data_IF_827934285164
#
_entry.id   IF_827934285164
#
_cell.length_a   1.000
_cell.length_b   1.000
_cell.length_c   1.000
_cell.angle_alpha   90.00
_cell.angle_beta   90.00
_cell.angle_gamma   90.00
#
_symmetry.space_group_name_H-M   'P 1'
#
loop_
_entity.id
_entity.type
_entity.pdbx_description
1 polymer ?
#
# COMPACT_ATOMS: atom_id res chain seq x y z
N UNK A 1 -13.43 18.40 3.97
CA UNK A 1 -12.49 17.99 5.20
C UNK A 1 -11.66 16.92 4.85
N UNK A 2 -11.75 15.57 4.60
CA UNK A 2 -10.73 14.61 3.89
C UNK A 2 -9.44 15.20 3.44
N UNK A 3 -10.22 16.23 1.72
CA UNK A 3 -9.20 16.45 0.97
C UNK A 3 -8.34 17.63 1.53
N UNK A 4 -9.11 18.45 2.89
CA UNK A 4 -8.16 19.37 3.21
C UNK A 4 -7.04 18.88 4.17
N UNK A 5 -7.21 17.41 4.78
CA UNK A 5 -6.33 16.78 6.19
C UNK A 5 -4.94 16.45 4.89
N UNK A 6 -5.44 15.90 3.88
CA UNK A 6 -4.41 15.64 2.42
C UNK A 6 -3.88 16.32 2.16
N UNK A 7 -4.46 18.00 2.14
CA UNK A 7 -3.40 19.20 1.81
C UNK A 7 -2.51 19.39 3.06
N UNK A 8 -3.08 19.83 4.46
CA UNK A 8 -2.73 20.27 5.65
C UNK A 8 -1.29 18.99 5.43
N UNK A 9 -1.45 17.74 5.35
CA UNK A 9 -0.22 16.54 5.48
C UNK A 9 0.60 17.46 4.56
N UNK A 10 0.72 17.28 3.14
CA UNK A 10 1.58 17.45 2.23
C UNK A 10 2.13 19.28 2.32
N UNK A 11 1.25 19.92 2.97
CA UNK A 11 1.76 21.13 3.49
C UNK A 11 3.12 21.19 4.50
N UNK A 12 2.92 20.28 5.39
CA UNK A 12 3.77 19.94 6.68
C UNK A 12 5.03 19.14 5.85
N UNK A 13 4.72 18.49 4.73
CA UNK A 13 6.10 18.07 4.30
C UNK A 13 6.35 16.58 4.32
N UNK A 14 5.14 16.07 3.79
CA UNK A 14 4.46 14.61 3.24
C UNK A 14 5.22 14.86 1.83
N UNK A 15 6.13 14.03 1.41
CA UNK A 15 6.11 13.13 0.04
C UNK A 15 5.71 12.14 -0.62
N UNK A 16 4.54 12.76 -1.55
CA UNK A 16 4.08 11.71 -2.73
C UNK A 16 5.29 10.58 -3.41
N UNK A 17 5.22 9.27 -3.07
CA UNK A 17 5.84 8.98 -3.84
C UNK A 17 4.81 8.26 -5.44
N UNK A 18 4.95 9.01 -6.42
CA UNK A 18 4.22 8.92 -7.55
C UNK A 18 5.10 8.23 -8.64
N UNK A 19 6.31 8.31 -8.99
CA UNK A 19 7.20 7.93 -9.90
C UNK A 19 8.14 6.61 -9.37
N UNK A 20 7.65 5.58 -10.63
CA UNK A 20 8.45 4.03 -10.37
C UNK A 20 8.96 4.11 -11.77
N UNK A 21 10.12 3.32 -11.54
CA UNK A 21 10.56 3.17 -12.62
C UNK A 21 11.40 1.01 -12.97
N UNK A 22 11.50 0.34 -13.43
CA UNK A 22 11.82 -0.57 -13.57
C UNK A 22 12.50 -0.93 -15.23
N UNK A 23 12.93 -2.24 -15.03
CA UNK A 23 13.43 -2.71 -16.81
C UNK A 23 11.85 -3.47 -17.53
N UNK A 24 11.08 -3.76 -16.72
CA UNK A 24 10.10 -4.76 -17.43
C UNK A 24 8.65 -4.20 -16.64
N UNK A 25 7.30 -4.51 -17.67
CA UNK A 25 6.27 -3.28 -17.69
C UNK A 25 5.70 -4.19 -16.61
N UNK A 26 5.05 -3.97 -15.37
CA UNK A 26 4.23 -4.56 -14.22
C UNK A 26 3.39 -3.78 -13.56
N UNK A 27 2.30 -3.50 -14.35
CA UNK A 27 0.93 -2.25 -13.34
C UNK A 27 0.79 -2.71 -11.92
N UNK A 28 1.07 -4.34 -11.71
CA UNK A 28 0.46 -4.10 -10.23
C UNK A 28 1.06 -3.68 -9.46
N UNK A 29 2.82 -3.27 -9.08
CA UNK A 29 3.69 -2.79 -8.17
C UNK A 29 2.99 -0.91 -8.35
N UNK A 30 2.75 -0.29 -9.34
CA UNK A 30 1.83 0.92 -9.71
C UNK A 30 0.61 0.90 -8.13
N UNK A 31 -0.37 -0.05 -8.84
CA UNK A 31 -1.39 -0.05 -7.97
C UNK A 31 -0.90 0.20 -6.19
N UNK A 32 0.05 -1.12 -6.08
CA UNK A 32 0.26 -0.81 -4.64
C UNK A 32 0.86 -0.03 -4.09
N UNK A 33 1.92 0.70 -5.11
CA UNK A 33 2.56 2.14 -4.25
C UNK A 33 1.24 3.21 -4.35
N UNK A 34 0.53 2.91 -5.01
CA UNK A 34 -0.51 3.94 -5.12
C UNK A 34 -1.48 3.92 -4.09
N UNK A 35 -1.77 2.60 -3.58
CA UNK A 35 -2.82 2.38 -2.63
C UNK A 35 -2.11 2.55 -1.47
N UNK A 36 -0.56 1.90 -1.08
CA UNK A 36 -0.26 2.19 0.08
C UNK A 36 0.41 3.94 0.36
N UNK A 37 0.66 4.61 -0.41
CA UNK A 37 0.65 6.21 -0.07
C UNK A 37 -0.33 6.80 0.16
N UNK A 38 -1.29 6.10 0.02
CA UNK A 38 -2.79 6.64 -0.01
C UNK A 38 -3.21 6.25 1.35
N UNK A 39 -3.05 4.71 1.84
CA UNK A 39 -3.35 4.61 3.39
C UNK A 39 -2.31 5.15 4.10
N UNK A 40 -1.26 5.34 3.67
CA UNK A 40 -0.02 5.50 5.20
C UNK A 40 -0.52 7.21 5.19
N UNK A 41 -0.82 7.74 4.28
CA UNK A 41 -1.96 9.41 4.79
C UNK A 41 -2.79 9.05 5.56
N UNK A 42 -3.85 8.23 5.12
CA UNK A 42 -5.06 8.06 5.65
C UNK A 42 -4.75 7.72 7.27
N UNK A 43 -3.31 6.70 7.75
CA UNK A 43 -3.19 6.83 9.16
C UNK A 43 -2.49 7.69 9.41
N UNK A 44 -1.68 8.62 8.91
CA UNK A 44 -1.40 9.89 9.78
C UNK A 44 -2.20 10.86 9.82
N UNK A 45 -3.55 11.13 9.26
CA UNK A 45 -4.65 12.22 9.44
C UNK A 45 -5.85 11.65 10.28
N UNK A 46 -5.92 10.36 10.50
CA UNK A 46 -7.15 9.96 11.01
C UNK A 46 -7.04 10.22 12.59
N UNK A 47 -6.14 10.31 13.09
CA UNK A 47 -6.28 11.06 14.36
C UNK A 47 -6.84 12.22 14.50
N UNK A 48 -6.24 13.27 13.56
CA UNK A 48 -6.57 14.71 13.79
C UNK A 48 -8.01 15.20 12.96
N UNK A 49 -8.63 14.12 12.34
CA UNK A 49 -10.02 13.81 11.83
C UNK A 49 -11.10 13.45 12.78
N UNK A 50 -10.59 12.76 13.73
CA UNK A 50 -11.29 12.25 15.40
C UNK A 50 -10.87 13.23 16.20
N UNK A 51 -10.25 14.08 16.13
CA UNK A 51 -9.91 14.91 17.30
C UNK A 51 -10.22 16.47 16.98
N UNK A 52 -10.60 17.07 15.56
CA UNK A 52 -11.53 17.69 15.20
C UNK A 52 -12.89 17.66 15.41
N UNK A 53 -13.64 16.33 16.04
CA UNK A 53 -15.14 15.97 16.41
C UNK A 53 -15.92 15.46 15.76
N UNK A 54 -15.23 15.30 14.37
CA UNK A 54 -15.89 14.26 13.28
C UNK A 54 -15.86 12.82 13.26
N UNK A 55 -17.14 12.32 12.51
CA UNK A 55 -17.27 11.07 12.90
C UNK A 55 -16.53 10.39 12.42
N UNK A 56 -16.08 9.11 13.37
CA UNK A 56 -14.71 8.45 12.56
C UNK A 56 -15.36 7.46 11.41
N UNK A 57 -16.48 7.03 11.67
CA UNK A 57 -17.18 6.09 10.39
C UNK A 57 -17.93 7.21 9.09
N UNK A 58 -17.41 8.25 8.70
CA UNK A 58 -17.58 8.95 7.84
C UNK A 58 -15.97 9.63 7.36
N UNK A 59 -15.26 9.16 7.77
CA UNK A 59 -13.49 9.29 7.40
C UNK A 59 -13.40 8.99 5.91
N UNK A 60 -14.16 7.78 5.07
CA UNK A 60 -13.86 7.25 4.15
C UNK A 60 -15.15 7.32 3.47
N UNK A 61 -16.43 8.31 3.50
CA UNK A 61 -17.12 8.37 2.81
C UNK A 61 -18.03 7.54 2.48
N UNK A 62 -18.91 7.65 1.51
CA UNK A 62 -20.08 6.64 0.92
C UNK A 62 -19.31 5.42 -0.04
N UNK A 63 -17.56 5.70 -0.05
CA UNK A 63 -17.00 4.95 -0.92
C UNK A 63 -17.07 3.24 -0.47
N UNK A 64 -17.49 3.49 1.14
CA UNK A 64 -16.96 2.33 1.75
C UNK A 64 -17.90 1.58 2.82
N UNK A 65 -19.50 2.00 2.59
CA UNK A 65 -20.71 0.98 2.95
C UNK A 65 -20.56 -0.12 2.85
N UNK A 66 -19.87 -0.58 1.31
CA UNK A 66 -19.78 -1.91 0.86
C UNK A 66 -18.52 -2.47 0.67
N UNK A 67 -17.53 -1.89 0.56
CA UNK A 67 -16.00 -2.24 0.50
C UNK A 67 -15.33 -3.51 1.24
N UNK A 68 -16.43 -3.75 2.88
CA UNK A 68 -16.33 -5.06 3.56
C UNK A 68 -16.67 -6.39 2.51
N UNK A 69 -18.10 -5.80 2.21
CA UNK A 69 -19.29 -7.19 1.98
C UNK A 69 -18.50 -7.27 0.09
N UNK A 70 -17.56 -6.84 -0.41
CA UNK A 70 -16.82 -6.49 -2.10
C UNK A 70 -15.50 -7.43 -1.87
N UNK A 71 -14.97 -6.83 -0.70
CA UNK A 71 -13.75 -7.84 -0.54
C UNK A 71 -13.67 -9.03 -0.48
N UNK A 72 -14.63 -9.22 1.06
CA UNK A 72 -15.32 -10.81 1.51
C UNK A 72 -15.98 -11.52 0.44
N UNK A 73 -16.61 -11.09 -0.93
CA UNK A 73 -17.39 -12.14 -1.67
C UNK A 73 -16.09 -11.79 -2.84
N UNK A 74 -15.00 -11.35 -3.24
CA UNK A 74 -14.23 -11.25 -4.16
C UNK A 74 -13.18 -12.38 -3.25
N UNK A 75 -12.52 -12.09 -2.49
CA UNK A 75 -11.97 -13.00 -2.08
C UNK A 75 -12.39 -14.76 -1.31
N UNK A 76 -14.12 -14.68 -1.53
CA UNK A 76 -14.79 -16.07 -1.68
C UNK A 76 -14.34 -16.43 -3.22
N UNK A 77 -13.91 -16.03 -4.25
CA UNK A 77 -14.06 -16.05 -5.64
C UNK A 77 -13.25 -16.55 -6.27
N UNK A 78 -11.68 -15.40 -5.57
CA UNK A 78 -10.52 -15.61 -5.52
C UNK A 78 -10.09 -16.78 -5.45
N UNK A 79 -8.92 -17.69 -5.86
CA UNK A 79 -8.50 -18.20 -5.83
C UNK A 79 -6.96 -18.04 -4.82
N UNK A 80 -6.81 -18.20 -3.60
CA UNK A 80 -5.98 -17.12 -2.91
C UNK A 80 -4.19 -17.77 -3.25
N UNK A 81 -4.26 -18.86 -3.36
CA UNK A 81 -3.17 -19.51 -3.86
C UNK A 81 -2.56 -19.25 -5.47
N UNK A 82 -3.60 -19.05 -6.02
CA UNK A 82 -3.22 -18.13 -7.39
C UNK A 82 -2.80 -16.77 -7.54
N UNK A 83 -3.06 -15.94 -6.67
CA UNK A 83 -3.32 -14.90 -6.44
C UNK A 83 -1.84 -13.88 -6.27
N UNK A 84 -1.28 -13.17 -6.32
CA UNK A 84 0.05 -12.36 -5.58
C UNK A 84 -0.18 -12.05 -4.79
N UNK A 85 0.96 -11.54 -3.77
CA UNK A 85 0.78 -11.01 -2.76
C UNK A 85 0.51 -9.69 -2.57
N UNK A 86 1.16 -8.71 -3.16
CA UNK A 86 0.85 -7.75 -3.62
C UNK A 86 -0.89 -7.32 -3.68
N UNK A 87 -1.22 -8.55 -4.57
CA UNK A 87 -2.72 -8.13 -5.30
C UNK A 87 -3.69 -8.42 -3.93
N UNK A 88 -2.93 -9.62 -2.87
CA UNK A 88 -3.90 -10.10 -1.60
C UNK A 88 -3.80 -9.13 -0.43
N UNK A 89 -2.10 -8.24 -0.49
CA UNK A 89 -2.13 -7.17 0.14
C UNK A 89 -3.05 -5.83 0.02
N UNK A 90 -3.72 -5.34 -1.06
CA UNK A 90 -4.22 -4.30 -1.36
C UNK A 90 -5.77 -4.63 -0.95
N UNK A 91 -5.93 -5.75 -1.07
CA UNK A 91 -7.47 -5.98 -0.31
C UNK A 91 -7.73 -6.69 1.22
N UNK A 92 -5.99 -6.13 1.71
CA UNK A 92 -5.58 -6.58 3.32
C UNK A 92 -5.87 -5.31 3.75
N UNK A 93 -5.88 -3.89 3.21
CA UNK A 93 -5.88 -2.65 3.18
C UNK A 93 -7.52 -2.18 4.05
N UNK A 94 -8.37 -2.73 3.53
CA UNK A 94 -9.71 -2.42 3.95
C UNK A 94 -9.68 -3.40 5.26
N UNK A 95 -8.71 -4.17 5.88
CA UNK A 95 -9.01 -4.42 7.14
C UNK A 95 -8.54 -3.96 8.11
N UNK A 96 -7.55 -3.17 7.71
CA UNK A 96 -6.41 -2.56 8.73
C UNK A 96 -6.89 -0.87 8.90
N UNK A 97 -7.29 -0.53 7.61
CA UNK A 97 -7.93 0.94 7.34
C UNK A 97 -8.44 1.67 8.87
N UNK A 98 -8.01 2.56 9.22
CA UNK A 98 -8.51 3.62 10.56
C UNK A 98 -9.90 4.62 9.93
N UNK A 99 -10.62 3.69 10.53
CA UNK A 99 -12.20 4.35 10.16
C UNK A 99 -12.99 3.97 8.49
N UNK A 100 -12.14 2.73 7.91
CA UNK A 100 -12.49 2.44 7.01
C UNK A 100 -13.75 1.42 7.11
N UNK A 101 -14.56 0.89 5.89
CA UNK A 101 -15.97 0.38 5.62
C UNK A 101 -15.68 -0.74 6.88
N UNK A 102 -17.35 -0.58 7.61
CA UNK A 102 -17.82 -2.14 8.33
C UNK A 102 -17.42 -1.26 9.74
N UNK A 103 -17.59 -2.52 10.70
CA UNK A 103 -17.59 -1.89 12.16
C UNK A 103 -16.00 -2.72 12.59
N UNK A 104 -15.41 -2.12 13.28
CA UNK A 104 -14.33 -3.12 14.23
C UNK A 104 -14.27 -4.63 14.34
N UNK A 105 -15.77 -4.60 14.07
CA UNK A 105 -15.82 -6.41 14.57
C UNK A 105 -15.76 -6.92 12.96
N UNK A 106 -16.10 -6.37 12.05
CA UNK A 106 -16.51 -6.63 10.44
C UNK A 106 -14.61 -6.63 9.76
N UNK A 107 -14.06 -5.86 10.34
CA UNK A 107 -13.00 -5.68 10.11
C UNK A 107 -11.65 -7.04 11.12
N UNK A 108 -12.01 -7.05 12.14
CA UNK A 108 -11.53 -8.36 12.70
C UNK A 108 -12.34 -9.22 11.96
N UNK A 109 -13.24 -10.02 11.39
CA UNK A 109 -13.89 -11.09 10.80
C UNK A 109 -12.95 -10.99 9.29
N UNK A 110 -12.76 -9.77 8.81
CA UNK A 110 -11.70 -9.88 7.42
C UNK A 110 -10.73 -10.22 8.27
N UNK A 111 -10.08 -9.72 9.12
CA UNK A 111 -8.29 -10.15 9.16
C UNK A 111 -8.55 -12.03 9.61
N UNK A 112 -9.59 -12.70 9.71
CA UNK A 112 -9.40 -13.89 10.38
C UNK A 112 -9.61 -14.66 9.27
N UNK A 113 -10.23 -14.06 8.35
CA UNK A 113 -11.32 -15.06 7.13
C UNK A 113 -9.94 -14.67 5.97
N UNK A 114 -9.04 -13.63 6.17
CA UNK A 114 -7.41 -13.67 5.36
C UNK A 114 -6.60 -15.11 5.70
N UNK A 115 -6.50 -15.24 7.37
CA UNK A 115 -5.62 -16.38 7.79
C UNK A 115 -6.07 -17.28 7.72
N UNK A 116 -7.49 -17.29 7.53
CA UNK A 116 -7.76 -19.42 7.44
C UNK A 116 -8.03 -19.42 5.38
N UNK A 117 -7.44 -18.43 4.81
CA UNK A 117 -8.08 -18.45 3.14
C UNK A 117 -6.56 -18.14 2.42
N UNK A 118 -5.83 -17.59 2.91
CA UNK A 118 -4.36 -17.33 2.36
C UNK A 118 -3.14 -17.94 2.68
N UNK A 119 -2.64 -18.21 1.82
CA UNK A 119 -1.10 -19.49 2.32
C UNK A 119 -0.22 -18.77 3.09
N UNK A 120 0.07 -19.30 4.38
CA UNK A 120 0.68 -19.04 5.12
C UNK A 120 2.09 -18.58 5.19
N UNK A 121 2.70 -18.64 3.99
CA UNK A 121 4.09 -17.65 3.50
C UNK A 121 3.59 -16.16 2.99
N UNK A 122 2.41 -16.28 2.64
CA UNK A 122 1.94 -15.41 1.75
C UNK A 122 1.29 -14.09 3.12
N UNK A 123 0.91 -14.56 3.65
CA UNK A 123 0.15 -13.86 4.93
C UNK A 123 1.08 -13.13 6.21
N UNK A 124 2.15 -14.22 6.02
CA UNK A 124 3.60 -13.41 6.77
C UNK A 124 3.81 -12.75 6.52
N UNK A 125 4.04 -12.37 5.00
CA UNK A 125 4.15 -11.38 4.56
C UNK A 125 3.57 -9.71 4.27
N UNK A 126 2.24 -10.55 4.39
CA UNK A 126 1.14 -9.44 4.03
C UNK A 126 0.80 -9.10 5.87
N UNK A 127 1.27 -10.15 6.88
CA UNK A 127 1.09 -9.39 8.27
C UNK A 127 2.19 -8.12 8.47
N UNK A 128 3.55 -9.08 8.24
CA UNK A 128 4.66 -7.82 8.30
C UNK A 128 4.74 -6.64 7.38
N UNK A 129 4.32 -6.20 6.50
CA UNK A 129 3.76 -5.16 5.81
C UNK A 129 2.87 -4.15 6.32
N UNK A 130 1.82 -4.99 6.97
CA UNK A 130 0.52 -4.48 7.64
C UNK A 130 1.22 -4.02 9.03
N UNK A 131 2.00 -4.57 9.62
CA UNK A 131 2.98 -4.05 10.73
C UNK A 131 3.52 -2.71 10.60
N UNK A 132 4.30 -2.58 9.34
CA UNK A 132 5.09 -1.93 9.13
C UNK A 132 4.23 -0.44 8.70
N UNK A 133 2.87 -0.69 8.50
CA UNK A 133 1.89 0.51 7.88
C UNK A 133 1.39 1.13 9.05
N UNK A 134 1.04 0.21 9.84
CA UNK A 134 0.20 0.85 11.28
C UNK A 134 1.44 1.38 12.43
N UNK A 135 2.67 1.06 12.39
CA UNK A 135 3.78 1.45 12.99
C UNK A 135 4.12 2.59 12.60
N UNK A 136 4.03 2.87 10.82
CA UNK A 136 3.96 4.52 10.57
C UNK A 136 3.17 5.43 10.81
N UNK A 137 1.61 4.97 11.20
CA UNK A 137 0.43 6.12 11.63
C UNK A 137 0.50 6.35 13.28
N UNK A 138 1.92 5.80 13.80
CA UNK A 138 2.42 6.31 15.40
C UNK A 138 3.40 7.11 15.45
N UNK A 139 3.99 7.17 14.08
CA UNK A 139 5.70 7.69 13.56
C UNK A 139 5.44 9.11 13.93
N UNK A 140 6.66 10.30 13.80
CA UNK A 140 6.55 11.72 13.52
C UNK A 140 7.35 11.88 12.43
N UNK A 141 8.00 11.03 11.29
CA UNK A 141 8.20 11.25 10.09
C UNK A 141 6.91 11.47 8.96
N UNK A 142 7.63 11.76 8.11
CA UNK A 142 6.37 12.71 7.18
C UNK A 142 7.45 12.06 5.93
N UNK A 143 8.53 11.80 5.71
CA UNK A 143 9.22 10.88 4.84
C UNK A 143 9.01 9.24 4.77
N UNK A 144 7.50 9.39 3.94
CA UNK A 144 7.31 8.17 3.91
C UNK A 144 8.34 6.91 2.47
N UNK A 145 9.14 7.51 2.13
CA UNK A 145 10.25 6.60 1.14
C UNK A 145 10.30 5.71 1.51
N UNK A 146 11.00 5.49 2.90
CA UNK A 146 11.39 4.75 3.65
C UNK A 146 10.30 3.55 3.92
N UNK A 147 9.18 3.82 4.97
CA UNK A 147 8.61 2.38 5.14
C UNK A 147 7.80 1.86 3.61
N UNK A 148 7.65 2.51 2.45
CA UNK A 148 7.40 2.55 1.40
C UNK A 148 8.50 0.90 0.92
N UNK A 149 9.09 1.60 0.75
CA UNK A 149 10.29 0.55 0.19
C UNK A 149 10.28 -0.91 1.08
N UNK A 150 10.37 -0.45 2.43
CA UNK A 150 10.31 -1.89 3.06
C UNK A 150 9.23 -2.49 2.82
N UNK A 151 7.83 -2.00 2.44
CA UNK A 151 6.62 -3.23 2.54
C UNK A 151 6.90 -3.92 1.15
N UNK A 152 7.31 -2.72 0.29
CA UNK A 152 7.65 -3.65 -0.92
C UNK A 152 8.43 -4.78 -1.17
N UNK A 153 9.44 -4.26 -0.70
CA UNK A 153 10.57 -5.65 -0.59
C UNK A 153 10.05 -6.52 0.09
N UNK A 154 9.49 -6.26 1.50
CA UNK A 154 8.41 -7.58 2.02
C UNK A 154 7.76 -8.69 1.43
N UNK A 155 6.91 -7.29 0.57
CA UNK A 155 5.72 -7.67 -0.73
C UNK A 155 6.32 -8.50 -1.92
N UNK A 156 8.03 -9.05 -2.13
CA UNK A 156 8.58 -9.19 -3.05
C UNK A 156 8.75 -8.33 -4.39
N UNK A 157 8.34 -6.89 -4.55
CA UNK A 157 8.75 -6.43 -5.40
C UNK A 157 9.93 -5.96 -6.11
N UNK A 158 11.13 -6.73 -5.45
CA UNK A 158 12.34 -6.27 -5.49
C UNK A 158 12.79 -6.34 -7.03
N UNK A 159 13.71 -5.24 -7.25
CA UNK A 159 14.29 -4.98 -8.50
C UNK A 159 13.72 -3.64 -8.98
N UNK A 160 12.58 -2.60 -8.58
CA UNK A 160 12.10 -1.67 -8.55
C UNK A 160 12.73 -0.47 -7.99
N UNK A 161 12.55 0.65 -8.75
CA UNK A 161 13.00 2.24 -8.18
C UNK A 161 11.45 2.97 -8.10
N UNK A 162 11.61 3.34 -6.83
CA UNK A 162 10.34 4.07 -6.47
C UNK A 162 11.07 5.65 -6.58
N UNK A 163 9.82 6.49 -6.34
CA UNK A 163 10.61 8.24 -5.94
C UNK A 163 9.25 9.00 -6.24
N UNK A 164 9.85 10.21 -5.52
CA UNK A 164 8.69 11.31 -4.54
C UNK A 164 8.80 12.61 -6.45
N UNK A 165 9.86 12.05 -7.23
CA UNK A 165 10.07 12.90 -8.53
C UNK A 165 11.11 12.15 -9.32
N UNK A 166 10.87 12.75 -10.71
CA UNK A 166 11.55 12.41 -11.91
C UNK A 166 13.23 12.29 -11.89
N UNK A 167 13.77 12.38 -10.79
CA UNK A 167 14.59 12.52 -10.37
C UNK A 167 15.67 11.20 -10.15
N UNK A 168 15.47 10.77 -10.98
CA UNK A 168 16.63 9.51 -10.76
C UNK A 168 18.08 9.42 -10.81
N UNK A 169 18.85 8.89 -10.12
CA UNK A 169 18.62 7.85 -8.86
C UNK A 169 18.10 8.79 -7.36
N UNK A 170 18.08 10.00 -7.45
CA UNK A 170 18.56 11.08 -6.16
C UNK A 170 17.73 11.07 -5.11
N UNK A 171 16.12 10.99 -6.18
CA UNK A 171 14.67 11.61 -5.06
C UNK A 171 13.96 10.03 -5.09
N UNK A 172 14.54 8.54 -4.67
CA UNK A 172 13.97 7.74 -4.17
C UNK A 172 14.60 6.67 -3.67
N UNK A 173 14.51 5.83 -3.45
CA UNK A 173 14.57 4.32 -3.25
C UNK A 173 14.88 3.04 -4.28
N UNK A 174 15.79 2.64 -4.29
CA UNK A 174 15.58 0.69 -4.42
C UNK A 174 14.96 -0.08 -3.72
N UNK A 175 14.36 -1.28 -4.36
CA UNK A 175 13.63 -1.84 -3.51
C UNK A 175 14.56 -3.22 -3.83
N UNK A 176 14.97 -3.66 -2.84
CA UNK A 176 16.15 -4.87 -2.88
C UNK A 176 17.43 -4.11 -3.75
N UNK A 177 18.23 -5.23 -4.31
CA UNK A 177 19.16 -4.45 -4.90
C UNK A 177 18.90 -3.58 -6.50
N UNK A 178 19.87 -2.98 -6.81
CA UNK A 178 19.64 -2.10 -7.87
C UNK A 178 19.62 -3.34 -8.99
N UNK A 179 18.94 -2.50 -9.99
CA UNK A 179 18.96 -3.32 -11.65
C UNK A 179 20.85 -3.00 -12.25
N UNK A 180 20.93 -3.69 -13.38
CA UNK A 180 22.61 -3.98 -13.43
C UNK A 180 22.13 -3.11 -14.54
N UNK A 181 23.77 -2.74 -15.69
CA UNK A 181 23.38 -2.16 -16.97
C UNK A 181 23.41 -3.29 -17.96
N UNK A 182 23.65 -4.80 -17.30
CA UNK A 182 23.40 -5.69 -17.99
C UNK A 182 21.87 -6.10 -17.98
N UNK A 183 21.21 -5.91 -16.84
CA UNK A 183 19.80 -5.91 -16.65
C UNK A 183 19.33 -5.24 -17.55
N UNK A 184 19.46 -3.87 -18.07
CA UNK A 184 18.87 -3.32 -18.87
C UNK A 184 19.50 -3.40 -20.62
N UNK A 185 20.30 -3.79 -20.75
CA UNK A 185 20.91 -4.45 -21.98
C UNK A 185 19.68 -5.81 -22.26
N UNK A 186 19.95 -6.66 -21.56
CA UNK A 186 18.80 -7.86 -21.47
C UNK A 186 17.72 -7.29 -22.02
N UNK A 187 17.22 -6.49 -21.68
CA UNK A 187 15.43 -6.15 -21.74
C UNK A 187 15.94 -5.21 -23.33
N UNK A 188 16.51 -4.68 -22.97
CA UNK A 188 16.58 -4.06 -24.81
C UNK A 188 16.51 -5.22 -25.89
N UNK A 189 17.70 -6.12 -26.05
CA UNK A 189 17.48 -7.25 -26.92
C UNK A 189 15.69 -7.81 -27.17
N UNK A 190 15.38 -8.61 -25.22
CA UNK A 190 14.16 -8.84 -26.06
C UNK A 190 12.80 -7.58 -26.76
N UNK A 191 12.87 -6.36 -25.90
CA UNK A 191 11.68 -5.32 -26.37
C UNK A 191 11.69 -5.43 -28.26
N UNK A 192 13.59 -5.45 -28.81
CA UNK A 192 13.35 -5.12 -30.62
C UNK A 192 13.61 -6.71 -31.36
N UNK A 193 12.83 -7.25 -30.72
CA UNK A 193 12.27 -9.07 -31.05
C UNK A 193 11.03 -9.56 -31.22
#
# INVERSE_FOLDING_TARGET
MHELLHADLKLKGFRQHLTMLRVDDNDMVQHVVQALDNELQHHRMFPAFVAAGLDPSKFYCDSDGQTYKSVRTELKRMKPKVATTGYLFLKYLSAIAPGGAGTDADREQLKRFFRLTVPGEKMAKIDAAAEMLLAWGGGTSLDAGPVIRDILEVLGFNGWWIGASHNFPKDGHFIGAPFTMQDAERYAEVSQG
#
